data_IF_356851854668
#
_entry.id   IF_356851854668
#
_cell.length_a   1.000
_cell.length_b   1.000
_cell.length_c   1.000
_cell.angle_alpha   90.00
_cell.angle_beta   90.00
_cell.angle_gamma   90.00
#
_symmetry.space_group_name_H-M   'P 1'
#
loop_
_entity.id
_entity.type
_entity.pdbx_description
1 polymer ?
#
# COMPACT_ATOMS: atom_id res chain seq x y z
N UNK A 1 -13.25 -24.83 21.48
CA UNK A 1 -12.49 -23.85 20.57
C UNK A 1 -11.02 -24.44 20.76
N UNK A 2 -10.78 -25.26 20.05
CA UNK A 2 -9.09 -25.21 20.12
C UNK A 2 -8.01 -24.07 19.08
N UNK A 3 -7.46 -23.48 19.93
CA UNK A 3 -6.76 -22.34 19.95
C UNK A 3 -5.87 -22.79 18.83
N UNK A 4 -5.82 -22.55 17.27
CA UNK A 4 -5.10 -22.72 16.09
C UNK A 4 -3.91 -22.65 15.98
N UNK A 5 -3.22 -24.22 16.16
CA UNK A 5 -1.95 -23.81 16.58
C UNK A 5 -1.17 -23.14 14.74
N UNK A 6 -0.84 -22.74 15.04
CA UNK A 6 -0.13 -21.03 14.31
C UNK A 6 1.13 -22.30 13.27
N UNK A 7 0.42 -23.11 12.41
CA UNK A 7 1.72 -24.21 11.69
C UNK A 7 3.27 -23.58 11.95
N UNK A 8 3.93 -23.71 13.01
CA UNK A 8 5.37 -23.15 12.50
C UNK A 8 6.19 -24.07 11.53
N UNK A 9 6.58 -23.44 11.19
CA UNK A 9 7.77 -23.32 10.00
C UNK A 9 9.54 -23.88 10.19
N UNK A 10 9.61 -25.12 10.52
CA UNK A 10 11.21 -25.35 10.59
C UNK A 10 12.30 -24.31 9.72
N UNK A 11 13.76 -23.81 10.27
CA UNK A 11 14.38 -23.51 9.59
C UNK A 11 15.69 -23.70 9.79
N UNK A 12 16.63 -23.35 8.99
CA UNK A 12 18.14 -23.78 9.30
C UNK A 12 18.83 -22.55 8.31
N UNK A 13 19.74 -21.76 9.28
CA UNK A 13 20.45 -20.68 8.74
C UNK A 13 22.32 -20.89 8.74
N UNK A 14 22.51 -21.47 7.54
CA UNK A 14 24.46 -21.74 7.37
C UNK A 14 24.66 -20.56 7.86
N UNK A 15 25.95 -20.83 8.41
CA UNK A 15 27.03 -19.90 8.66
C UNK A 15 28.23 -19.82 7.78
N UNK A 16 29.33 -19.20 7.78
CA UNK A 16 30.61 -19.56 7.13
C UNK A 16 31.46 -20.48 7.61
N UNK A 17 32.13 -20.85 7.15
CA UNK A 17 32.88 -22.50 6.88
C UNK A 17 33.55 -22.35 8.40
N UNK A 18 33.40 -23.29 9.42
CA UNK A 18 33.80 -23.72 10.77
C UNK A 18 33.11 -22.40 11.98
N UNK A 19 32.29 -22.01 11.86
CA UNK A 19 31.01 -21.26 12.34
C UNK A 19 29.77 -22.28 12.77
N UNK A 20 29.02 -22.27 13.74
CA UNK A 20 27.94 -23.17 13.55
C UNK A 20 26.56 -22.32 13.88
N UNK A 21 25.95 -23.26 12.82
CA UNK A 21 24.59 -22.63 12.18
C UNK A 21 23.82 -22.73 13.19
N UNK A 22 22.46 -21.75 12.57
CA UNK A 22 21.20 -21.72 13.42
C UNK A 22 20.12 -22.49 12.88
N UNK A 23 19.61 -22.94 14.15
CA UNK A 23 18.08 -23.89 13.90
C UNK A 23 17.49 -23.21 14.65
N UNK A 24 15.94 -23.38 13.61
CA UNK A 24 15.11 -22.53 14.53
C UNK A 24 13.80 -22.88 13.88
N UNK A 25 12.47 -21.49 14.16
CA UNK A 25 11.39 -21.62 13.46
C UNK A 25 10.72 -20.14 12.65
N UNK A 26 10.07 -20.23 12.32
CA UNK A 26 9.15 -19.25 11.95
C UNK A 26 7.69 -19.47 11.73
N UNK A 27 7.35 -18.23 12.30
CA UNK A 27 5.72 -18.39 12.55
C UNK A 27 4.83 -16.71 12.36
N UNK A 28 3.68 -16.83 12.16
CA UNK A 28 3.32 -15.43 12.22
C UNK A 28 2.48 -15.04 13.63
N UNK A 29 3.08 -13.83 14.25
CA UNK A 29 2.45 -13.41 15.29
C UNK A 29 1.63 -13.39 16.25
N UNK A 30 0.09 -13.34 15.09
CA UNK A 30 -1.42 -13.90 15.77
C UNK A 30 -1.88 -13.72 14.09
N UNK A 31 -3.69 -14.04 14.16
CA UNK A 31 -4.11 -14.72 13.01
C UNK A 31 -4.43 -12.84 12.49
N UNK A 32 -4.20 -12.03 13.32
CA UNK A 32 -4.57 -10.29 13.53
C UNK A 32 -3.43 -9.42 13.00
N UNK A 33 -2.67 -10.31 13.30
CA UNK A 33 -1.33 -9.24 13.03
C UNK A 33 -0.20 -10.20 11.76
N UNK A 34 -0.45 -10.03 10.75
CA UNK A 34 1.01 -10.39 9.43
C UNK A 34 2.18 -10.21 9.50
N UNK A 35 2.60 -9.91 11.20
CA UNK A 35 4.05 -10.06 11.24
C UNK A 35 4.96 -11.19 11.77
N UNK A 36 5.49 -11.45 10.47
CA UNK A 36 6.07 -12.83 10.73
C UNK A 36 7.48 -12.50 11.55
N UNK A 37 7.46 -13.80 12.80
CA UNK A 37 8.32 -13.53 13.46
C UNK A 37 9.30 -15.05 13.42
N UNK A 38 10.23 -15.00 14.14
CA UNK A 38 11.93 -15.87 13.77
C UNK A 38 12.07 -16.45 15.25
N UNK A 39 12.22 -17.46 15.75
CA UNK A 39 13.57 -17.88 16.38
C UNK A 39 14.63 -18.70 16.28
N UNK A 40 15.58 -18.31 16.89
CA UNK A 40 16.73 -19.40 15.91
C UNK A 40 17.33 -19.63 17.69
N UNK A 41 18.29 -20.79 17.68
CA UNK A 41 19.22 -20.97 18.57
C UNK A 41 20.43 -21.61 18.02
N UNK A 42 22.14 -21.33 18.02
CA UNK A 42 23.19 -21.58 18.01
C UNK A 42 23.56 -22.52 19.06
N UNK A 43 24.97 -23.11 19.17
CA UNK A 43 25.57 -23.45 20.33
C UNK A 43 26.57 -22.27 20.08
N UNK A 44 27.09 -21.56 21.22
CA UNK A 44 27.87 -20.53 21.24
C UNK A 44 29.11 -20.57 22.32
N UNK A 45 30.45 -19.78 21.75
CA UNK A 45 31.55 -19.89 22.68
C UNK A 45 31.10 -18.49 23.61
N UNK A 46 31.97 -18.99 24.74
CA UNK A 46 31.91 -17.45 26.04
C UNK A 46 31.85 -16.07 25.40
N UNK A 47 32.85 -16.44 24.80
CA UNK A 47 33.16 -14.87 24.23
C UNK A 47 32.04 -14.35 22.76
N UNK A 48 31.30 -15.07 22.34
CA UNK A 48 30.14 -14.95 20.88
C UNK A 48 28.77 -15.15 21.66
N UNK A 49 28.53 -14.91 22.57
CA UNK A 49 27.51 -15.47 23.08
C UNK A 49 26.11 -14.28 22.82
N UNK A 50 26.53 -12.94 22.70
CA UNK A 50 25.91 -12.28 21.87
C UNK A 50 26.12 -11.65 20.43
N UNK A 51 26.71 -12.83 19.67
CA UNK A 51 26.56 -12.45 18.48
C UNK A 51 25.66 -12.73 17.62
N UNK A 52 24.98 -12.28 17.07
CA UNK A 52 23.66 -12.42 15.87
C UNK A 52 24.22 -13.33 14.07
N UNK A 53 25.57 -13.63 14.12
CA UNK A 53 25.93 -13.95 12.97
C UNK A 53 25.24 -13.32 11.39
N UNK A 54 24.92 -13.96 10.68
CA UNK A 54 23.75 -13.59 9.48
C UNK A 54 22.82 -12.72 10.00
N UNK A 55 22.33 -12.37 10.59
CA UNK A 55 20.85 -11.79 11.42
C UNK A 55 21.52 -9.96 11.63
N UNK A 56 22.73 -10.15 11.20
CA UNK A 56 23.34 -8.56 11.72
C UNK A 56 23.46 -7.58 10.48
N UNK A 57 22.67 -6.49 10.92
CA UNK A 57 22.32 -5.24 10.25
C UNK A 57 21.07 -5.18 9.03
N UNK A 58 20.33 -6.63 9.26
CA UNK A 58 19.19 -6.53 8.56
C UNK A 58 18.98 -6.51 7.03
N UNK A 59 20.00 -7.24 6.80
CA UNK A 59 20.36 -7.75 5.32
C UNK A 59 19.59 -9.16 5.55
N UNK A 60 19.55 -9.46 3.40
CA UNK A 60 18.60 -10.45 3.47
C UNK A 60 19.37 -11.75 3.93
N UNK A 61 18.92 -13.26 4.41
CA UNK A 61 19.64 -14.07 5.48
C UNK A 61 18.79 -15.15 5.01
N UNK A 62 20.01 -15.91 3.77
CA UNK A 62 19.45 -17.28 3.11
C UNK A 62 19.44 -18.13 4.00
N UNK A 63 18.64 -19.23 3.99
CA UNK A 63 17.71 -20.30 4.78
C UNK A 63 17.41 -21.23 3.99
N UNK A 64 16.99 -22.71 4.96
CA UNK A 64 16.40 -23.63 4.37
C UNK A 64 15.26 -24.16 5.45
N UNK A 65 14.17 -23.93 4.61
CA UNK A 65 13.21 -24.48 4.96
C UNK A 65 12.86 -25.96 5.30
N UNK A 66 12.61 -26.67 6.40
CA UNK A 66 12.74 -28.16 6.83
C UNK A 66 13.69 -28.74 6.50
N UNK A 67 14.76 -27.56 6.61
CA UNK A 67 16.59 -28.27 6.25
C UNK A 67 16.40 -28.78 4.77
N UNK A 68 15.28 -28.27 3.42
CA UNK A 68 15.53 -28.82 2.39
C UNK A 68 15.06 -27.87 1.37
N UNK A 69 14.37 -26.80 1.94
CA UNK A 69 13.56 -26.07 0.32
C UNK A 69 14.51 -24.59 0.52
N UNK A 70 15.62 -24.43 0.07
CA UNK A 70 16.02 -22.80 -0.10
C UNK A 70 15.02 -21.69 -0.01
N UNK A 71 14.95 -20.98 0.81
CA UNK A 71 14.53 -19.46 1.34
C UNK A 71 15.21 -18.50 1.21
N UNK A 72 14.87 -17.13 1.62
CA UNK A 72 15.39 -15.68 2.54
C UNK A 72 14.35 -15.21 3.17
N UNK A 73 14.92 -14.81 4.07
CA UNK A 73 14.30 -13.60 5.10
C UNK A 73 14.82 -12.64 4.90
N UNK A 74 13.82 -11.55 4.45
CA UNK A 74 14.34 -10.48 4.25
C UNK A 74 13.84 -9.67 5.37
N UNK A 75 15.02 -8.35 5.24
CA UNK A 75 15.36 -7.73 6.44
C UNK A 75 14.83 -7.71 7.93
N UNK A 76 15.46 -9.17 8.28
CA UNK A 76 15.22 -9.95 9.56
C UNK A 76 15.99 -8.81 10.17
N UNK A 77 14.65 -8.51 11.53
CA UNK A 77 15.33 -7.37 12.29
C UNK A 77 15.19 -8.45 14.16
N UNK A 78 16.28 -8.57 14.81
CA UNK A 78 16.61 -8.86 15.82
C UNK A 78 16.12 -8.05 17.22
N UNK A 79 15.22 -8.52 17.77
CA UNK A 79 14.20 -7.79 18.60
C UNK A 79 15.24 -8.12 20.02
N UNK A 80 15.31 -9.51 20.33
CA UNK A 80 16.11 -10.25 21.62
C UNK A 80 16.93 -10.95 21.50
N UNK A 81 18.13 -11.41 22.33
CA UNK A 81 19.47 -12.14 22.22
C UNK A 81 19.46 -12.63 23.92
N UNK A 82 18.90 -13.83 23.68
CA UNK A 82 18.81 -14.62 25.05
C UNK A 82 20.03 -15.72 25.08
N UNK A 83 21.30 -14.77 25.95
CA UNK A 83 22.38 -15.62 25.77
C UNK A 83 21.84 -16.61 27.07
N UNK A 84 22.14 -18.14 26.45
CA UNK A 84 21.74 -19.34 27.09
C UNK A 84 22.19 -19.28 29.03
N UNK A 85 21.68 -19.99 29.85
CA UNK A 85 22.11 -20.30 31.10
C UNK A 85 23.55 -21.12 31.48
N UNK A 86 24.37 -21.10 32.18
CA UNK A 86 25.83 -22.03 32.06
C UNK A 86 24.85 -23.24 32.67
N UNK A 87 24.89 -24.60 32.09
CA UNK A 87 24.19 -25.63 33.45
C UNK A 87 25.69 -26.05 34.37
N UNK A 88 25.08 -26.43 35.41
CA UNK A 88 26.24 -26.67 36.42
C UNK A 88 26.87 -28.14 35.79
N UNK A 89 26.22 -28.60 34.90
CA UNK A 89 26.44 -30.27 34.77
C UNK A 89 26.76 -30.38 33.10
N UNK A 90 26.63 -29.32 32.17
CA UNK A 90 26.87 -29.35 30.85
C UNK A 90 27.35 -27.54 29.97
N UNK A 91 28.19 -27.62 29.76
CA UNK A 91 29.40 -26.22 29.32
C UNK A 91 28.48 -26.01 28.20
N UNK A 92 27.77 -25.89 27.64
CA UNK A 92 27.39 -25.86 26.30
C UNK A 92 26.60 -24.60 26.80
N UNK A 93 27.28 -23.03 26.02
CA UNK A 93 26.14 -22.57 25.92
C UNK A 93 25.69 -21.99 24.72
N UNK A 94 24.18 -21.83 24.83
CA UNK A 94 23.85 -21.61 23.56
C UNK A 94 22.97 -19.75 23.37
N UNK A 95 23.18 -19.77 22.27
CA UNK A 95 22.38 -18.06 21.79
C UNK A 95 21.57 -18.34 21.25
N UNK A 96 20.25 -17.89 21.97
CA UNK A 96 18.64 -18.14 21.04
C UNK A 96 18.68 -16.18 21.03
N UNK A 97 18.04 -16.17 19.70
CA UNK A 97 17.96 -14.98 18.77
C UNK A 97 16.08 -15.06 18.46
N UNK A 98 15.34 -13.81 19.08
CA UNK A 98 13.96 -13.58 19.08
C UNK A 98 14.19 -12.32 18.11
N UNK A 99 13.25 -12.66 16.65
CA UNK A 99 13.18 -10.99 16.38
C UNK A 99 11.74 -11.23 15.17
N UNK A 100 11.89 -10.28 14.14
CA UNK A 100 10.56 -10.44 13.20
C UNK A 100 11.36 -9.98 11.81
N UNK A 101 10.68 -10.32 10.52
CA UNK A 101 10.92 -10.25 9.40
C UNK A 101 9.91 -9.49 8.27
N UNK A 102 10.46 -8.51 7.41
CA UNK A 102 9.84 -7.95 6.36
C UNK A 102 9.00 -8.95 5.41
N UNK A 103 9.50 -10.03 5.46
CA UNK A 103 8.97 -10.82 4.04
C UNK A 103 9.86 -12.50 4.17
N UNK A 104 9.16 -12.95 3.63
CA UNK A 104 9.62 -15.05 3.17
C UNK A 104 9.43 -14.94 1.87
N UNK A 105 10.89 -14.88 0.98
CA UNK A 105 11.30 -15.67 -0.32
C UNK A 105 11.19 -16.71 -0.39
N UNK A 106 10.49 -17.57 -0.31
CA UNK A 106 10.37 -18.93 -1.17
C UNK A 106 11.06 -20.05 -2.09
N UNK A 107 11.81 -20.89 -2.29
CA UNK A 107 12.22 -21.07 -3.67
C UNK A 107 13.83 -20.43 -4.47
N UNK A 108 13.54 -19.33 -3.38
CA UNK A 108 15.35 -18.86 -4.30
C UNK A 108 15.79 -18.51 -2.76
N UNK A 109 17.50 -18.32 -3.11
CA UNK A 109 18.25 -18.10 -2.20
C UNK A 109 19.20 -16.87 -2.81
N UNK A 110 18.56 -15.46 -1.64
CA UNK A 110 18.84 -14.11 -2.25
C UNK A 110 19.75 -13.68 -1.19
N UNK A 111 21.28 -13.34 -1.99
CA UNK A 111 22.38 -12.51 -0.55
C UNK A 111 22.07 -10.90 -0.66
N UNK A 112 21.45 -10.74 -1.76
CA UNK A 112 21.64 -9.08 -1.91
C UNK A 112 20.36 -8.94 -2.65
N UNK A 113 19.58 -7.74 -1.58
CA UNK A 113 18.16 -7.16 -2.39
C UNK A 113 18.31 -7.00 -3.87
N UNK A 114 19.38 -5.71 -3.63
CA UNK A 114 19.25 -5.04 -4.68
C UNK A 114 20.09 -5.16 -6.29
N UNK A 115 20.04 -6.77 -6.06
CA UNK A 115 20.47 -7.04 -7.36
C UNK A 115 19.49 -7.25 -8.27
N UNK A 116 19.50 -6.67 -9.80
CA UNK A 116 18.76 -6.69 -10.48
C UNK A 116 18.28 -8.64 -11.44
N UNK A 117 17.24 -9.34 -10.80
CA UNK A 117 17.58 -10.85 -10.97
C UNK A 117 15.77 -11.03 -11.65
N UNK A 118 15.10 -10.47 -11.60
CA UNK A 118 13.23 -10.69 -12.00
C UNK A 118 13.31 -10.21 -13.27
N UNK A 119 12.47 -11.04 -14.06
CA UNK A 119 11.83 -10.75 -15.59
C UNK A 119 10.15 -10.40 -15.20
N UNK A 120 9.77 -10.93 -14.34
CA UNK A 120 8.73 -11.04 -13.73
C UNK A 120 8.05 -11.58 -12.40
N UNK A 121 6.32 -11.00 -12.56
CA UNK A 121 5.36 -11.54 -11.50
C UNK A 121 4.31 -11.74 -11.68
N UNK A 122 3.80 -12.78 -11.15
CA UNK A 122 2.33 -13.45 -10.80
C UNK A 122 1.86 -13.97 -9.95
N UNK A 123 0.62 -13.25 -9.78
CA UNK A 123 0.05 -12.87 -8.40
C UNK A 123 -1.74 -13.50 -8.44
N UNK A 124 -2.25 -14.11 -7.73
CA UNK A 124 -4.01 -14.15 -7.70
C UNK A 124 -3.79 -13.01 -6.43
N UNK A 125 -5.63 -12.41 -6.68
CA UNK A 125 -5.47 -11.03 -5.45
C UNK A 125 -7.00 -10.72 -5.89
N UNK A 126 -7.00 -11.10 -3.77
CA UNK A 126 -8.64 -10.50 -4.17
C UNK A 126 -8.99 -9.09 -4.03
N UNK A 127 -8.27 -8.37 -4.33
CA UNK A 127 -8.40 -6.93 -4.71
C UNK A 127 -8.32 -6.53 -5.95
N UNK A 128 -7.33 -7.09 -6.69
CA UNK A 128 -6.89 -7.18 -8.20
C UNK A 128 -8.44 -8.02 -8.33
N UNK A 129 -9.16 -9.03 -7.91
CA UNK A 129 -10.65 -9.63 -8.46
C UNK A 129 -11.61 -8.83 -7.99
N UNK A 130 -11.51 -8.41 -6.91
CA UNK A 130 -12.82 -7.11 -6.69
C UNK A 130 -12.99 -5.64 -7.53
N UNK A 131 -11.92 -5.67 -8.14
CA UNK A 131 -11.73 -4.00 -8.65
C UNK A 131 -12.05 -5.12 -10.39
N UNK A 132 -11.09 -5.64 -10.73
CA UNK A 132 -11.28 -6.04 -12.10
C UNK A 132 -12.08 -7.03 -12.82
N UNK A 133 -12.26 -8.03 -11.65
CA UNK A 133 -12.81 -9.33 -12.12
C UNK A 133 -14.51 -9.27 -12.03
N UNK A 134 -15.13 -9.42 -13.61
CA UNK A 134 -16.39 -10.07 -13.72
C UNK A 134 -16.90 -11.66 -13.24
N UNK A 135 -18.35 -11.57 -13.12
CA UNK A 135 -18.65 -12.99 -13.00
C UNK A 135 -18.44 -13.64 -14.59
N UNK A 136 -18.01 -15.20 -14.33
CA UNK A 136 -17.50 -15.85 -15.59
C UNK A 136 -18.16 -17.08 -15.12
N UNK A 137 -19.40 -17.09 -14.48
CA UNK A 137 -20.51 -17.65 -13.92
C UNK A 137 -21.61 -17.54 -14.27
N UNK A 138 -23.08 -18.31 -14.95
CA UNK A 138 -24.11 -17.87 -14.62
C UNK A 138 -24.73 -19.07 -14.51
N UNK A 139 -25.89 -18.74 -13.51
CA UNK A 139 -26.52 -19.78 -13.17
C UNK A 139 -27.75 -19.88 -14.35
N UNK A 140 -27.66 -21.17 -14.86
CA UNK A 140 -28.68 -21.32 -15.88
C UNK A 140 -29.73 -22.94 -15.66
N UNK A 141 -30.92 -22.96 -16.37
CA UNK A 141 -31.55 -23.88 -15.78
C UNK A 141 -31.29 -24.93 -17.21
N UNK A 142 -30.94 -26.12 -16.98
CA UNK A 142 -30.79 -27.00 -18.05
C UNK A 142 -32.29 -27.63 -18.51
N UNK A 143 -31.89 -27.69 -19.40
CA UNK A 143 -33.22 -27.62 -20.53
C UNK A 143 -33.49 -29.52 -20.26
N UNK A 144 -32.56 -30.47 -19.81
CA UNK A 144 -32.40 -31.89 -19.75
C UNK A 144 -32.46 -32.35 -18.66
N UNK A 145 -32.34 -31.55 -17.81
CA UNK A 145 -32.30 -31.84 -16.24
C UNK A 145 -33.16 -31.61 -15.16
N UNK A 146 -33.77 -30.27 -15.69
CA UNK A 146 -34.61 -29.58 -14.54
C UNK A 146 -33.91 -28.90 -13.43
N UNK A 147 -32.99 -29.24 -13.30
CA UNK A 147 -31.70 -28.39 -11.85
C UNK A 147 -31.38 -27.48 -12.08
N UNK A 148 -30.68 -26.62 -11.25
CA UNK A 148 -30.10 -25.00 -11.24
C UNK A 148 -28.80 -25.64 -11.83
N UNK A 149 -28.04 -25.20 -12.61
CA UNK A 149 -26.72 -25.85 -13.38
C UNK A 149 -26.20 -23.97 -13.27
N UNK A 150 -24.97 -24.52 -13.42
CA UNK A 150 -24.08 -23.04 -13.26
C UNK A 150 -23.18 -23.20 -14.81
N UNK A 151 -23.14 -22.64 -15.81
CA UNK A 151 -22.18 -22.68 -16.95
C UNK A 151 -21.14 -21.34 -16.98
N UNK A 152 -20.14 -22.42 -16.99
CA UNK A 152 -18.92 -21.54 -16.85
C UNK A 152 -18.59 -20.69 -18.37
N UNK A 153 -18.19 -19.53 -17.86
CA UNK A 153 -17.89 -18.97 -19.95
C UNK A 153 -16.18 -19.27 -19.78
N UNK A 154 -15.49 -19.30 -20.67
CA UNK A 154 -14.48 -19.44 -21.18
C UNK A 154 -13.60 -18.29 -20.57
N UNK A 155 -12.13 -18.53 -20.70
CA UNK A 155 -11.46 -17.64 -19.60
C UNK A 155 -11.22 -16.07 -20.57
N UNK A 156 -11.91 -15.22 -19.60
CA UNK A 156 -10.97 -13.93 -20.51
C UNK A 156 -9.86 -13.69 -20.43
N UNK A 157 -8.87 -12.95 -20.97
CA UNK A 157 -7.65 -11.81 -21.01
C UNK A 157 -7.41 -11.05 -21.48
N UNK A 158 -6.81 -10.09 -20.75
CA UNK A 158 -6.44 -8.66 -21.63
C UNK A 158 -5.01 -8.66 -21.17
N UNK A 159 -4.49 -8.15 -22.40
CA UNK A 159 -2.99 -7.78 -22.51
C UNK A 159 -3.01 -6.42 -22.79
N UNK A 160 -1.71 -5.74 -21.60
CA UNK A 160 -1.74 -4.16 -22.45
C UNK A 160 -0.48 -4.18 -21.64
N UNK A 161 0.36 -3.44 -22.62
CA UNK A 161 1.60 -2.30 -22.21
C UNK A 161 1.58 -1.20 -21.15
N UNK A 162 2.97 -1.01 -20.63
CA UNK A 162 2.85 0.28 -19.14
C UNK A 162 4.25 -0.09 -19.63
N UNK A 163 4.63 1.22 -20.17
CA UNK A 163 5.92 2.48 -20.16
C UNK A 163 6.02 2.23 -19.21
N UNK A 164 7.83 1.51 -18.80
CA UNK A 164 8.80 1.72 -17.32
C UNK A 164 7.93 0.25 -16.50
N UNK A 165 6.55 -0.13 -16.89
CA UNK A 165 6.57 -1.62 -16.04
C UNK A 165 7.08 -2.72 -16.88
N UNK A 166 5.98 -2.87 -17.96
CA UNK A 166 5.73 -4.23 -18.81
C UNK A 166 4.90 -4.39 -19.47
N UNK A 167 4.98 -5.62 -20.11
CA UNK A 167 4.16 -5.90 -20.58
C UNK A 167 2.61 -7.05 -19.22
N UNK A 168 1.77 -6.30 -19.58
CA UNK A 168 0.85 -6.75 -18.05
C UNK A 168 -0.02 -7.46 -18.97
N UNK A 169 -0.42 -8.74 -18.13
CA UNK A 169 -1.67 -9.92 -18.57
C UNK A 169 -2.71 -10.11 -17.22
N UNK A 170 -4.18 -9.43 -17.57
CA UNK A 170 -4.91 -9.94 -16.77
C UNK A 170 -5.89 -11.26 -17.16
N UNK A 171 -6.16 -11.74 -16.44
CA UNK A 171 -6.53 -13.28 -16.83
C UNK A 171 -7.78 -13.13 -15.92
N UNK A 172 -9.33 -13.72 -16.35
CA UNK A 172 -10.43 -14.29 -15.44
C UNK A 172 -10.79 -15.59 -15.94
N UNK A 173 -10.97 -15.94 -14.96
CA UNK A 173 -11.26 -16.94 -15.12
C UNK A 173 -12.22 -18.09 -13.98
N UNK A 174 -13.05 -18.78 -14.53
CA UNK A 174 -14.02 -19.62 -13.29
C UNK A 174 -12.69 -20.71 -12.41
N UNK A 175 -12.56 -20.67 -11.41
CA UNK A 175 -11.95 -22.00 -10.28
C UNK A 175 -13.48 -22.67 -9.78
N UNK A 176 -13.20 -24.09 -9.78
CA UNK A 176 -14.09 -25.07 -9.31
C UNK A 176 -12.99 -25.64 -8.17
N UNK A 177 -13.89 -25.15 -6.96
CA UNK A 177 -12.94 -26.02 -5.52
C UNK A 177 -13.89 -26.90 -5.06
N UNK A 178 -13.68 -28.05 -5.01
CA UNK A 178 -13.79 -29.21 -4.48
C UNK A 178 -13.35 -29.73 -3.87
N UNK A 179 -13.97 -29.90 -1.91
CA UNK A 179 -13.90 -30.27 -0.75
C UNK A 179 -14.85 -31.52 -0.88
N UNK A 180 -14.36 -32.28 0.01
CA UNK A 180 -14.91 -33.77 0.32
C UNK A 180 -16.24 -33.44 0.61
N UNK A 181 -17.04 -32.71 0.71
CA UNK A 181 -18.59 -32.40 1.06
C UNK A 181 -19.17 -31.03 0.29
N UNK A 182 -18.54 -29.90 -0.38
CA UNK A 182 -18.94 -29.23 -0.99
C UNK A 182 -18.53 -28.63 -2.46
N UNK A 183 -18.86 -28.66 -3.25
CA UNK A 183 -18.44 -27.80 -4.41
C UNK A 183 -18.77 -26.54 -4.63
N UNK A 184 -17.79 -25.44 -4.94
CA UNK A 184 -17.91 -24.34 -4.79
C UNK A 184 -17.29 -23.79 -6.14
N UNK A 185 -17.73 -22.72 -7.17
CA UNK A 185 -17.52 -22.18 -8.02
C UNK A 185 -17.45 -20.57 -7.96
N UNK A 186 -16.09 -19.90 -8.39
CA UNK A 186 -15.87 -19.05 -7.57
C UNK A 186 -15.33 -17.80 -9.05
N UNK A 187 -14.91 -16.75 -9.27
CA UNK A 187 -14.17 -16.01 -10.36
C UNK A 187 -13.19 -15.82 -9.33
N UNK A 188 -11.96 -16.20 -10.42
CA UNK A 188 -10.51 -15.94 -9.92
C UNK A 188 -9.69 -15.05 -11.03
N UNK A 189 -8.95 -14.23 -10.45
CA UNK A 189 -8.17 -13.32 -11.34
C UNK A 189 -7.04 -13.59 -11.39
N UNK A 190 -6.20 -13.62 -12.28
CA UNK A 190 -4.58 -13.57 -12.17
C UNK A 190 -3.94 -12.25 -12.84
N UNK A 191 -2.96 -11.65 -12.44
CA UNK A 191 -2.68 -10.73 -12.76
C UNK A 191 -0.74 -11.27 -13.29
N UNK A 192 -0.24 -11.34 -14.51
CA UNK A 192 0.79 -11.35 -15.07
C UNK A 192 1.75 -10.22 -15.26
N UNK A 193 2.91 -9.68 -15.08
CA UNK A 193 3.62 -8.83 -15.13
C UNK A 193 4.53 -9.37 -15.85
N UNK A 194 5.22 -9.41 -17.04
CA UNK A 194 6.40 -8.78 -17.72
C UNK A 194 7.53 -7.74 -17.71
N UNK A 195 8.25 -7.80 -16.90
CA UNK A 195 8.90 -6.56 -16.82
C UNK A 195 9.43 -6.15 -17.80
N UNK A 196 9.94 -4.63 -18.20
CA UNK A 196 10.72 -4.57 -19.48
C UNK A 196 12.11 -4.70 -19.30
N UNK A 197 12.42 -4.66 -18.15
CA UNK A 197 13.54 -4.66 -17.96
C UNK A 197 13.97 -5.50 -16.46
N UNK A 198 14.97 -6.46 -15.88
CA UNK A 198 15.31 -7.06 -14.69
C UNK A 198 15.19 -5.87 -13.45
N UNK A 199 14.20 -6.36 -12.59
CA UNK A 199 14.37 -5.44 -11.15
C UNK A 199 14.66 -6.40 -10.35
N UNK A 200 15.13 -5.91 -9.24
CA UNK A 200 15.49 -5.91 -7.74
C UNK A 200 15.07 -6.69 -6.97
N UNK A 201 14.88 -7.30 -5.90
CA UNK A 201 13.91 -7.97 -5.07
C UNK A 201 13.25 -6.81 -4.37
N UNK A 202 13.93 -5.64 -4.10
CA UNK A 202 13.42 -4.80 -3.49
C UNK A 202 12.26 -3.44 -3.91
N UNK A 203 12.81 -3.32 -5.59
CA UNK A 203 11.82 -3.18 -6.27
C UNK A 203 10.62 -3.68 -6.85
N UNK A 204 10.09 -5.09 -6.60
CA UNK A 204 9.65 -6.04 -7.15
C UNK A 204 8.72 -6.11 -5.73
N UNK A 205 9.16 -6.20 -4.31
CA UNK A 205 8.54 -5.79 -3.06
C UNK A 205 7.46 -4.75 -3.00
N UNK A 206 8.04 -3.50 -3.27
CA UNK A 206 7.40 -2.14 -3.28
C UNK A 206 6.38 -2.22 -4.33
N UNK A 207 6.70 -2.61 -5.84
CA UNK A 207 5.62 -3.12 -6.34
C UNK A 207 4.01 -3.77 -6.30
N UNK A 208 4.60 -5.06 -6.05
CA UNK A 208 3.95 -6.14 -5.35
C UNK A 208 2.98 -5.51 -4.00
N UNK A 209 3.51 -4.50 -2.96
CA UNK A 209 2.85 -4.00 -2.32
C UNK A 209 1.81 -2.82 -2.33
N UNK A 210 2.77 -1.77 -3.76
CA UNK A 210 1.63 -0.79 -4.40
C UNK A 210 1.08 -1.22 -4.90
N UNK A 211 0.81 -2.20 -5.89
CA UNK A 211 -0.31 -2.43 -6.57
C UNK A 211 -1.62 -3.34 -5.80
N UNK A 212 -1.41 -4.05 -4.94
CA UNK A 212 -2.43 -4.29 -3.64
C UNK A 212 -3.12 -3.03 -3.22
N UNK A 213 -2.54 -2.52 -2.75
CA UNK A 213 -2.72 -1.48 -2.05
C UNK A 213 -3.59 -0.58 -2.83
N UNK A 214 -3.44 0.07 -4.13
CA UNK A 214 -3.98 0.52 -5.37
C UNK A 214 -5.05 -0.56 -5.76
N UNK A 215 -5.28 -1.62 -6.00
CA UNK A 215 -6.71 -2.36 -6.18
C UNK A 215 -7.34 -2.49 -5.28
N UNK A 216 -7.02 -2.43 -3.60
CA UNK A 216 -7.60 -2.58 -2.51
C UNK A 216 -8.80 -1.78 -2.30
N UNK A 217 -7.56 0.03 -1.93
CA UNK A 217 -8.09 1.20 -2.17
C UNK A 217 -9.33 1.34 -3.83
N UNK A 218 -8.92 0.95 -4.85
CA UNK A 218 -9.92 1.34 -5.57
C UNK A 218 -11.44 0.29 -5.35
N UNK A 219 -10.91 -0.77 -5.21
CA UNK A 219 -12.19 -1.63 -4.60
C UNK A 219 -12.90 -1.17 -3.43
N UNK A 220 -12.47 -0.71 -2.36
CA UNK A 220 -12.74 0.12 -1.35
C UNK A 220 -12.44 -0.88 0.11
N UNK A 221 -11.35 -1.56 -0.02
CA UNK A 221 -11.03 -2.06 1.28
C UNK A 221 -9.44 -2.97 0.87
N UNK A 222 -9.17 -3.32 1.87
CA UNK A 222 -7.71 -3.98 2.04
C UNK A 222 -8.00 -5.73 2.21
N UNK A 223 -7.02 -6.34 1.05
CA UNK A 223 -7.50 -7.42 0.59
C UNK A 223 -6.45 -8.13 1.55
N UNK A 224 -6.73 -9.14 2.02
CA UNK A 224 -5.65 -10.45 2.39
C UNK A 224 -4.12 -9.85 1.24
N UNK A 225 -3.16 -9.79 1.43
CA UNK A 225 -2.14 -9.99 0.86
C UNK A 225 -1.78 -11.20 -0.07
N UNK A 226 -1.36 -11.45 -1.53
CA UNK A 226 -1.63 -12.88 -1.87
C UNK A 226 0.26 -13.36 -1.71
N UNK A 227 0.04 -14.35 -2.60
CA UNK A 227 1.64 -15.08 -2.67
C UNK A 227 1.68 -14.81 -3.96
N UNK A 228 3.21 -13.80 -4.04
CA UNK A 228 3.79 -13.49 -5.35
C UNK A 228 4.62 -14.13 -5.90
N UNK A 229 4.12 -14.96 -6.98
CA UNK A 229 4.99 -15.86 -7.94
C UNK A 229 6.05 -14.99 -8.92
N UNK A 230 7.24 -15.16 -8.35
CA UNK A 230 8.32 -14.03 -8.84
C UNK A 230 9.19 -15.02 -9.69
N UNK A 231 9.74 -14.76 -11.27
CA UNK A 231 10.45 -15.39 -12.24
C UNK A 231 11.26 -14.53 -12.36
N UNK A 232 12.74 -15.42 -12.21
CA UNK A 232 13.75 -14.71 -12.16
C UNK A 232 14.45 -14.91 -13.75
N UNK A 233 15.56 -14.45 -14.06
CA UNK A 233 16.27 -14.42 -15.31
C UNK A 233 16.49 -15.98 -15.64
N UNK A 234 16.63 -16.83 -16.13
CA UNK A 234 17.33 -18.05 -16.44
C UNK A 234 18.61 -17.93 -16.37
N UNK A 235 19.89 -18.52 -15.62
CA UNK A 235 20.92 -18.03 -15.58
C UNK A 235 21.64 -18.50 -17.00
N UNK A 236 22.74 -18.02 -16.88
CA UNK A 236 23.74 -17.94 -18.82
C UNK A 236 24.43 -19.61 -18.39
N UNK A 237 23.75 -20.03 -19.52
CA UNK A 237 23.97 -21.53 -19.73
C UNK A 237 22.97 -22.59 -18.75
N UNK A 238 22.26 -22.41 -18.70
CA UNK A 238 20.79 -23.00 -18.15
C UNK A 238 20.33 -23.48 -19.05
N UNK A 239 19.93 -25.13 -19.11
CA UNK A 239 19.05 -26.03 -20.10
C UNK A 239 17.75 -25.53 -20.18
N UNK A 240 17.49 -24.93 -21.83
CA UNK A 240 16.09 -24.40 -21.83
C UNK A 240 15.04 -25.94 -21.53
N UNK A 241 15.42 -26.82 -21.30
CA UNK A 241 14.48 -27.67 -20.73
C UNK A 241 14.38 -28.08 -19.32
N UNK A 242 14.71 -27.60 -18.80
CA UNK A 242 14.83 -27.42 -17.20
C UNK A 242 13.67 -26.02 -16.75
N UNK A 243 12.70 -25.91 -16.32
CA UNK A 243 12.12 -24.93 -15.94
C UNK A 243 12.91 -24.36 -14.68
N UNK A 244 12.97 -23.19 -15.23
CA UNK A 244 13.76 -21.77 -13.97
C UNK A 244 12.72 -21.87 -12.67
N UNK A 245 13.33 -21.86 -11.42
CA UNK A 245 12.69 -21.96 -10.40
C UNK A 245 11.67 -20.86 -9.97
N UNK A 246 10.67 -21.23 -9.58
CA UNK A 246 9.42 -19.72 -9.62
C UNK A 246 9.67 -19.27 -8.11
N UNK A 247 10.10 -18.35 -7.66
CA UNK A 247 10.17 -17.93 -6.15
C UNK A 247 9.16 -17.82 -5.85
N UNK A 248 8.38 -18.10 -4.61
CA UNK A 248 6.97 -17.29 -3.98
C UNK A 248 7.44 -16.16 -2.53
N UNK A 249 7.44 -14.93 -2.65
CA UNK A 249 7.48 -14.53 -2.08
C UNK A 249 6.35 -14.05 -1.31
N UNK A 250 5.77 -14.30 0.44
CA UNK A 250 5.06 -13.68 1.14
C UNK A 250 5.25 -12.51 1.90
N UNK A 251 4.35 -10.93 1.63
CA UNK A 251 4.78 -10.24 2.37
C UNK A 251 4.23 -10.28 3.44
N UNK A 252 4.87 -9.74 4.37
CA UNK A 252 4.84 -9.66 6.40
C UNK A 252 5.27 -8.29 6.67
N UNK A 253 4.91 -8.29 7.81
CA UNK A 253 5.32 -6.90 8.41
C UNK A 253 4.30 -5.56 8.20
N UNK A 254 3.09 -6.18 8.32
CA UNK A 254 2.33 -5.35 7.62
C UNK A 254 0.78 -5.58 9.11
N UNK A 255 1.31 -4.79 9.74
CA UNK A 255 0.16 -4.34 11.28
C UNK A 255 -1.19 -4.05 11.31
N UNK A 256 -2.36 -5.20 9.97
CA UNK A 256 -4.17 -4.58 9.79
C UNK A 256 -4.00 -5.73 9.69
N UNK A 257 -5.71 -5.64 10.04
CA UNK A 257 -6.78 -7.22 10.13
C UNK A 257 -6.95 -6.92 8.61
N UNK A 258 -6.95 -8.15 7.95
CA UNK A 258 -7.66 -8.55 6.71
C UNK A 258 -9.30 -8.50 6.86
N UNK A 259 -9.29 -8.01 6.04
CA UNK A 259 -11.20 -7.40 5.57
C UNK A 259 -11.78 -8.67 4.23
N UNK A 260 -12.87 -9.15 4.73
CA UNK A 260 -13.74 -9.76 3.05
C UNK A 260 -14.01 -8.57 2.20
N UNK A 261 -14.08 -9.19 1.25
CA UNK A 261 -14.29 -8.82 -0.18
C UNK A 261 -15.72 -7.98 -0.25
N UNK A 262 -15.54 -6.89 -0.12
CA UNK A 262 -16.72 -6.46 0.04
C UNK A 262 -18.02 -6.91 -0.99
N UNK A 263 -19.38 -6.75 -1.16
CA UNK A 263 -20.38 -7.17 -1.50
C UNK A 263 -20.11 -6.37 -3.32
N UNK A 264 -20.72 -7.19 -4.36
CA UNK A 264 -19.78 -6.04 -5.56
C UNK A 264 -20.97 -4.72 -5.60
N UNK A 265 -21.79 -4.41 -5.06
CA UNK A 265 -22.60 -2.68 -4.74
C UNK A 265 -22.40 -1.95 -3.60
N UNK A 266 -21.08 -2.71 -2.85
CA UNK A 266 -20.90 -1.55 -1.61
C UNK A 266 -19.23 -1.52 -2.37
N UNK A 267 -18.76 -1.85 -3.35
CA UNK A 267 -17.65 -1.18 -3.55
C UNK A 267 -17.69 -0.10 -4.24
N UNK A 268 -16.56 0.81 -3.47
CA UNK A 268 -16.14 2.44 -4.60
C UNK A 268 -16.41 2.42 -5.86
N UNK A 269 -15.36 1.25 -6.54
CA UNK A 269 -15.18 1.59 -8.05
C UNK A 269 -14.90 -0.12 -8.39
N UNK A 270 -14.75 -0.40 -9.98
CA UNK A 270 -14.91 -1.44 -10.70
C UNK A 270 -13.81 -1.36 -12.11
N UNK A 271 -13.47 -1.81 -12.28
CA UNK A 271 -12.84 -1.33 -13.91
C UNK A 271 -13.86 -1.63 -15.06
N UNK A 272 -13.80 -0.88 -15.98
CA UNK A 272 -14.94 -0.27 -16.87
C UNK A 272 -15.97 0.39 -16.33
N UNK A 273 -15.92 0.73 -15.27
CA UNK A 273 -16.78 1.43 -14.05
C UNK A 273 -16.25 2.79 -13.84
N UNK A 274 -17.11 4.02 -14.55
CA UNK A 274 -16.64 5.54 -14.34
C UNK A 274 -15.41 5.76 -15.47
N UNK A 275 -15.26 5.57 -16.71
CA UNK A 275 -13.97 5.54 -17.52
C UNK A 275 -12.25 5.15 -17.06
N UNK A 276 -12.35 4.03 -15.86
CA UNK A 276 -11.50 3.18 -15.43
C UNK A 276 -10.66 2.50 -15.98
N UNK A 277 -10.01 1.99 -16.63
CA UNK A 277 -8.81 1.11 -17.26
C UNK A 277 -7.95 0.62 -16.34
N UNK A 278 -7.56 -1.11 -16.48
CA UNK A 278 -6.11 -1.29 -15.90
C UNK A 278 -5.27 -0.74 -16.58
N UNK A 279 -5.01 -0.21 -17.94
CA UNK A 279 -3.85 0.49 -18.42
C UNK A 279 -3.73 1.69 -17.98
N UNK A 280 -4.82 2.62 -17.66
CA UNK A 280 -4.77 4.01 -17.29
C UNK A 280 -4.49 3.76 -15.99
N UNK A 281 -5.39 3.16 -14.78
CA UNK A 281 -4.44 2.98 -13.52
C UNK A 281 -3.10 2.76 -13.38
N UNK A 282 -2.97 1.84 -14.61
CA UNK A 282 -0.95 1.26 -13.88
C UNK A 282 -0.40 2.39 -14.38
N UNK A 283 -0.33 3.25 -15.67
CA UNK A 283 0.31 4.21 -16.18
C UNK A 283 0.31 5.37 -15.09
N UNK A 284 -0.87 5.71 -14.52
CA UNK A 284 -1.01 6.58 -13.58
C UNK A 284 -0.34 5.96 -12.64
N UNK A 285 -0.51 5.20 -11.91
CA UNK A 285 0.71 4.24 -10.02
C UNK A 285 2.11 4.50 -10.84
N UNK A 286 2.02 4.14 -12.58
CA UNK A 286 4.19 4.06 -12.83
C UNK A 286 4.45 5.45 -12.34
N UNK A 287 3.95 6.40 -12.99
CA UNK A 287 4.13 7.47 -12.93
C UNK A 287 4.31 8.14 -11.51
N UNK A 288 3.87 8.08 -10.50
CA UNK A 288 4.04 8.64 -9.34
C UNK A 288 3.69 7.23 -7.61
N UNK A 289 4.44 6.53 -8.11
CA UNK A 289 3.98 5.12 -7.36
C UNK A 289 4.17 5.55 -5.55
N UNK A 290 5.36 5.95 -5.19
CA UNK A 290 5.67 6.27 -3.38
C UNK A 290 4.19 7.47 -3.07
N UNK A 291 4.06 8.45 -3.75
CA UNK A 291 3.00 9.63 -3.98
C UNK A 291 2.14 8.81 -3.55
N UNK A 292 1.48 7.82 -4.46
CA UNK A 292 0.07 7.17 -4.57
C UNK A 292 -0.27 6.47 -3.30
N UNK A 293 0.91 5.81 -3.08
CA UNK A 293 0.84 4.53 -2.49
C UNK A 293 0.89 5.30 -0.51
N UNK A 294 1.58 6.41 -1.02
CA UNK A 294 1.99 7.21 0.32
C UNK A 294 0.16 7.55 1.28
N UNK A 295 -0.53 8.38 0.15
CA UNK A 295 -1.80 9.30 0.11
C UNK A 295 -2.76 8.24 0.42
N UNK A 296 -2.69 6.73 -0.30
CA UNK A 296 -3.76 5.50 -0.19
C UNK A 296 -3.32 4.96 1.36
N UNK A 297 -2.65 5.03 1.60
CA UNK A 297 -2.27 4.59 3.48
C UNK A 297 -2.44 5.38 4.31
N UNK A 298 -2.48 7.16 3.95
CA UNK A 298 -3.02 8.12 4.97
C UNK A 298 -4.33 7.79 4.89
N UNK A 299 -5.16 8.07 3.95
CA UNK A 299 -6.73 7.72 4.30
C UNK A 299 -6.87 6.41 4.73
N UNK A 300 -6.33 5.13 4.60
CA UNK A 300 -6.89 3.99 5.15
C UNK A 300 -6.38 4.39 6.84
N UNK A 301 -5.39 4.58 6.90
CA UNK A 301 -4.95 4.74 8.98
C UNK A 301 -6.15 5.61 9.07
N UNK A 302 -6.40 6.73 8.38
CA UNK A 302 -7.44 7.64 9.06
C UNK A 302 -9.09 6.48 9.09
N UNK A 303 -8.94 6.23 8.00
CA UNK A 303 -10.77 5.27 8.26
C UNK A 303 -10.74 4.13 8.89
N UNK A 304 -9.65 3.12 9.17
CA UNK A 304 -9.61 1.80 9.44
C UNK A 304 -8.49 1.39 11.14
N UNK A 305 -7.31 2.25 11.15
CA UNK A 305 -6.18 1.72 12.10
C UNK A 305 -6.47 2.60 13.02
N UNK A 306 -6.88 3.72 13.11
CA UNK A 306 -6.54 5.24 14.22
C UNK A 306 -7.34 4.62 15.24
N UNK A 307 -6.67 4.62 16.75
CA UNK A 307 -7.84 4.28 17.57
C UNK A 307 -8.18 5.70 18.29
N UNK A 308 -7.98 6.45 17.74
CA UNK A 308 -8.28 8.14 18.40
C UNK A 308 -8.40 8.94 16.79
N UNK A 309 -9.34 10.27 17.14
CA UNK A 309 -9.76 11.19 16.59
C UNK A 309 -8.24 12.08 15.81
N UNK A 310 -7.33 12.24 16.89
CA UNK A 310 -6.07 12.41 17.08
C UNK A 310 -5.19 11.54 15.43
N UNK A 311 -5.15 10.88 16.23
CA UNK A 311 -4.72 9.57 15.05
C UNK A 311 -5.09 9.99 13.74
N UNK A 312 -6.40 9.96 13.65
CA UNK A 312 -6.55 9.67 12.20
C UNK A 312 -6.27 11.14 11.51
N UNK A 313 -6.52 12.61 11.90
CA UNK A 313 -6.22 13.68 11.30
C UNK A 313 -4.62 14.06 11.39
N UNK A 314 -4.06 13.07 12.09
CA UNK A 314 -2.51 13.23 12.02
C UNK A 314 -1.92 12.39 11.09
N UNK A 315 -2.55 11.42 10.83
CA UNK A 315 -2.22 10.60 9.52
C UNK A 315 -2.08 11.28 7.93
N UNK A 316 -3.67 11.68 7.97
CA UNK A 316 -3.97 12.14 6.52
C UNK A 316 -3.75 13.85 6.83
N UNK A 317 -3.96 15.08 7.51
CA UNK A 317 -3.47 16.13 6.78
C UNK A 317 -1.99 16.39 6.61
N UNK A 318 -0.94 15.98 6.94
CA UNK A 318 0.67 16.18 6.28
C UNK A 318 0.40 15.76 4.98
N UNK A 319 -0.06 15.30 4.84
CA UNK A 319 -0.46 14.26 3.13
C UNK A 319 -1.47 14.94 2.45
N UNK A 320 -2.42 15.38 2.42
CA UNK A 320 -3.28 16.50 2.42
C UNK A 320 -2.45 18.11 2.15
N UNK A 321 -2.07 18.56 3.27
CA UNK A 321 -1.38 19.12 2.69
C UNK A 321 -0.41 19.58 1.45
N UNK A 322 0.55 18.69 1.40
CA UNK A 322 1.58 18.39 0.75
C UNK A 322 0.82 18.18 -0.93
N UNK A 323 -0.27 17.54 -0.74
CA UNK A 323 -1.26 17.39 -2.00
C UNK A 323 -1.59 18.72 -2.81
N UNK A 324 -2.60 19.32 -2.12
CA UNK A 324 -3.28 20.66 -2.13
C UNK A 324 -1.84 21.37 -2.80
N UNK A 325 -1.20 21.72 -1.79
CA UNK A 325 0.20 22.62 -1.91
C UNK A 325 1.27 22.00 -3.50
N UNK A 326 0.96 20.93 -4.15
CA UNK A 326 1.21 20.16 -5.33
C UNK A 326 0.32 21.03 -6.46
N UNK A 327 -0.90 20.63 -6.03
CA UNK A 327 -1.94 20.36 -7.62
C UNK A 327 -2.33 22.18 -7.49
N UNK A 328 -2.76 22.95 -6.38
CA UNK A 328 -3.58 23.70 -6.38
C UNK A 328 -2.86 25.45 -6.28
N UNK A 329 -1.56 25.12 -6.27
CA UNK A 329 -0.35 26.35 -6.28
C UNK A 329 -0.14 26.50 -7.77
N UNK A 330 -0.72 28.01 -7.98
CA UNK A 330 -0.63 28.70 -9.18
C UNK A 330 0.75 28.81 -9.80
N UNK A 331 1.14 28.34 -11.45
CA UNK A 331 2.75 28.88 -11.61
C UNK A 331 3.25 30.20 -11.78
N UNK A 332 1.72 31.22 -12.32
CA UNK A 332 2.63 32.31 -11.70
C UNK A 332 2.43 33.09 -10.16
N UNK A 333 2.46 32.02 -9.11
CA UNK A 333 2.86 32.71 -8.05
C UNK A 333 4.43 31.73 -7.33
N UNK A 334 4.86 30.84 -8.20
CA UNK A 334 6.31 30.15 -8.49
C UNK A 334 7.12 30.99 -8.70
N UNK A 335 6.70 31.98 -9.93
CA UNK A 335 7.75 32.55 -10.37
C UNK A 335 8.30 34.11 -10.09
N UNK A 336 6.88 34.50 -9.33
CA UNK A 336 7.31 35.82 -8.15
C UNK A 336 8.25 35.76 -7.41
N UNK A 337 8.19 34.34 -6.11
CA UNK A 337 8.76 34.51 -5.73
C UNK A 337 10.50 34.26 -5.97
N UNK A 338 10.61 33.70 -6.84
CA UNK A 338 12.05 33.33 -7.97
C UNK A 338 12.11 34.73 -8.03
N UNK A 339 11.82 35.55 -9.12
CA UNK A 339 11.85 36.90 -9.25
C UNK A 339 12.22 37.93 -8.74
N UNK A 340 11.53 38.10 -7.17
CA UNK A 340 12.06 38.64 -6.30
C UNK A 340 12.63 38.59 -5.84
N UNK A 341 13.11 37.21 -5.88
CA UNK A 341 14.84 36.45 -5.27
C UNK A 341 16.09 37.41 -6.00
N UNK A 342 15.82 37.15 -7.34
CA UNK A 342 16.55 37.63 -8.32
C UNK A 342 16.85 39.41 -8.07
N UNK A 343 15.41 39.93 -8.42
CA UNK A 343 15.70 41.39 -8.18
C UNK A 343 16.33 41.61 -7.00
N UNK A 344 16.01 41.75 -6.06
CA UNK A 344 16.59 41.83 -5.04
C UNK A 344 18.38 41.61 -4.61
N UNK A 345 18.42 40.37 -4.94
CA UNK A 345 19.90 40.01 -5.59
C UNK A 345 20.65 41.41 -6.10
N UNK A 346 19.78 42.21 -7.61
CA UNK A 346 20.61 42.39 -8.48
C UNK A 346 20.67 43.81 -8.02
N UNK A 347 19.11 44.06 -6.93
CA UNK A 347 19.51 45.77 -6.01
C UNK A 347 20.61 45.73 -5.46
N UNK A 348 20.56 44.54 -4.46
CA UNK A 348 21.88 44.51 -3.24
C UNK A 348 23.34 44.59 -4.22
N UNK A 349 23.30 43.78 -5.75
CA UNK A 349 24.49 43.71 -5.97
C UNK A 349 25.14 45.20 -6.79
N UNK A 350 23.87 46.21 -6.68
CA UNK A 350 24.30 47.52 -7.45
C UNK A 350 25.34 47.97 -6.93
N UNK A 351 26.24 49.02 -7.18
CA UNK A 351 27.64 49.23 -6.90
C UNK A 351 26.97 50.61 -6.56
N UNK A 352 26.06 50.87 -6.69
CA UNK A 352 25.72 52.55 -6.27
C UNK A 352 24.21 52.48 -4.94
N UNK A 353 24.55 52.74 -3.55
CA UNK A 353 24.20 53.20 -2.58
C UNK A 353 22.70 53.64 -2.86
N UNK A 354 22.66 54.58 -3.08
CA UNK A 354 21.54 55.34 -2.71
C UNK A 354 20.61 54.85 -4.16
N UNK A 355 20.51 54.29 -5.15
CA UNK A 355 19.82 53.13 -5.50
C UNK A 355 19.36 51.76 -4.63
N UNK A 356 20.49 51.58 -4.03
CA UNK A 356 19.68 50.37 -3.23
C UNK A 356 18.76 50.86 -2.11
N UNK A 357 19.16 52.35 -1.44
CA UNK A 357 18.41 52.53 -0.85
C UNK A 357 16.91 53.13 -1.02
N UNK A 358 17.30 53.87 -2.20
CA UNK A 358 15.79 54.10 -3.00
C UNK A 358 15.11 53.37 -3.28
N UNK A 359 16.01 51.85 -4.13
CA UNK A 359 14.66 50.48 -4.44
C UNK A 359 14.29 50.17 -3.07
N UNK A 360 15.15 49.92 -2.05
CA UNK A 360 14.34 49.33 -0.82
C UNK A 360 13.00 50.26 -0.41
N UNK A 361 13.64 51.85 -0.29
CA UNK A 361 12.22 52.13 0.28
C UNK A 361 11.37 52.72 -0.37
N UNK A 362 10.94 52.97 -2.06
CA UNK A 362 9.66 53.38 -2.57
C UNK A 362 9.45 52.25 -3.54
N UNK A 363 9.90 50.98 -3.64
CA UNK A 363 9.22 49.78 -4.46
C UNK A 363 8.51 49.06 -3.18
N UNK A 364 7.36 49.34 -2.74
CA UNK A 364 6.35 48.56 -2.44
C UNK A 364 5.60 47.19 -3.28
N UNK A 365 6.30 46.06 -2.54
CA UNK A 365 6.33 44.97 -2.96
C UNK A 365 4.80 45.13 -2.45
N UNK A 366 3.81 44.59 -3.90
CA UNK A 366 2.61 44.04 -3.94
C UNK A 366 2.50 42.79 -3.28
N UNK A 367 2.79 42.54 -1.96
CA UNK A 367 2.57 41.25 -1.49
C UNK A 367 1.62 39.99 -1.87
N UNK A 368 1.88 39.76 -3.15
CA UNK A 368 0.97 38.50 -4.07
C UNK A 368 1.57 37.80 -2.93
N UNK A 369 0.95 37.58 -1.63
CA UNK A 369 1.28 36.31 -0.87
C UNK A 369 0.81 34.89 -1.41
N UNK A 370 1.60 33.68 -1.03
CA UNK A 370 1.27 32.77 -1.18
C UNK A 370 0.08 31.83 -0.47
N UNK A 371 -0.48 31.51 -1.84
CA UNK A 371 -1.66 30.85 -1.28
C UNK A 371 -1.91 30.69 0.04
N UNK A 372 -2.68 31.19 0.80
CA UNK A 372 -2.74 30.66 2.69
C UNK A 372 -3.42 28.90 2.05
N UNK A 373 -3.04 28.17 3.35
CA UNK A 373 -3.52 26.54 2.85
C UNK A 373 -4.90 26.39 3.08
N UNK A 374 -5.98 27.47 3.95
CA UNK A 374 -7.78 28.02 3.60
C UNK A 374 -7.73 28.01 2.24
N UNK A 375 -6.92 28.52 1.55
CA UNK A 375 -7.50 29.13 -0.35
C UNK A 375 -7.24 27.77 -1.10
N UNK A 376 -5.99 26.79 -0.94
CA UNK A 376 -6.05 26.15 -1.23
C UNK A 376 -6.64 24.55 -1.12
N UNK A 377 -7.09 24.39 0.35
CA UNK A 377 -8.18 23.66 0.64
C UNK A 377 -9.80 24.08 -0.17
N UNK A 378 -10.36 25.50 0.18
CA UNK A 378 -11.46 25.59 -0.62
C UNK A 378 -11.59 25.71 -2.24
N UNK A 379 -10.35 25.75 -2.94
CA UNK A 379 -9.83 25.34 -3.86
C UNK A 379 -10.31 23.92 -4.34
N UNK A 380 -9.76 23.28 -3.58
CA UNK A 380 -9.84 21.50 -3.97
C UNK A 380 -11.52 21.21 -3.60
N UNK A 381 -11.75 22.11 -2.24
CA UNK A 381 -13.49 21.63 -1.95
C UNK A 381 -14.34 22.24 -3.15
N UNK A 382 -14.45 23.24 -4.08
CA UNK A 382 -15.02 23.56 -5.11
C UNK A 382 -14.67 23.01 -6.52
N UNK A 383 -13.73 22.28 -6.53
CA UNK A 383 -13.61 21.59 -7.68
C UNK A 383 -14.03 20.08 -7.81
N UNK A 384 -14.19 19.80 -6.53
CA UNK A 384 -14.88 18.54 -6.17
C UNK A 384 -16.66 18.79 -6.20
N UNK A 385 -17.21 19.85 -5.59
CA UNK A 385 -18.30 20.66 -5.71
C UNK A 385 -19.44 20.86 -6.65
N UNK A 386 -17.68 21.01 -7.83
CA UNK A 386 -18.12 21.08 -9.23
C UNK A 386 -18.63 19.95 -9.71
N UNK A 387 -18.24 18.74 -9.57
CA UNK A 387 -18.35 17.21 -9.92
C UNK A 387 -19.05 16.61 -9.24
N UNK A 388 -20.26 17.63 -8.42
CA UNK A 388 -21.45 16.85 -7.83
C UNK A 388 -21.31 17.01 -6.57
N UNK A 389 -20.22 16.79 -5.68
CA UNK A 389 -20.19 16.69 -4.10
C UNK A 389 -20.72 18.10 -3.82
N UNK A 390 -20.66 18.10 -2.48
CA UNK A 390 -21.53 19.14 -1.17
C UNK A 390 -20.86 18.95 -0.02
N UNK A 391 -19.70 19.39 -0.18
CA UNK A 391 -18.75 20.08 0.50
C UNK A 391 -18.86 21.28 1.16
N UNK A 392 -18.71 21.61 2.62
CA UNK A 392 -18.90 23.01 2.89
C UNK A 392 -17.39 23.78 2.40
N UNK A 393 -17.65 24.99 1.97
CA UNK A 393 -16.10 25.91 1.68
C UNK A 393 -15.84 25.95 3.38
N UNK A 394 -16.86 26.81 4.17
CA UNK A 394 -16.30 26.92 5.65
C UNK A 394 -15.22 25.75 6.29
N UNK A 395 -15.32 24.76 6.09
CA UNK A 395 -14.55 23.73 6.66
C UNK A 395 -13.27 23.92 6.14
N UNK A 396 -12.58 25.14 5.10
CA UNK A 396 -11.61 25.04 4.64
C UNK A 396 -10.52 26.11 5.98
N UNK A 397 -11.51 27.06 6.66
CA UNK A 397 -10.54 27.65 7.68
C UNK A 397 -10.41 26.95 8.80
N UNK A 398 -12.01 26.02 9.22
CA UNK A 398 -11.55 25.30 10.28
C UNK A 398 -10.77 24.14 10.26
N UNK A 399 -10.93 23.38 9.45
CA UNK A 399 -9.32 22.31 9.58
C UNK A 399 -8.00 22.72 9.17
N UNK A 400 -7.76 24.52 8.65
CA UNK A 400 -6.12 25.07 8.84
C UNK A 400 -6.24 25.59 10.10
N UNK A 401 -7.10 25.66 11.13
CA UNK A 401 -7.33 26.63 12.31
C UNK A 401 -7.08 25.18 13.58
N UNK A 402 -7.61 24.05 13.09
CA UNK A 402 -7.81 22.81 13.75
C UNK A 402 -5.67 22.29 13.51
N UNK A 403 -5.85 22.46 12.35
CA UNK A 403 -3.83 21.72 12.23
C UNK A 403 -2.66 22.86 12.88
N UNK A 404 -3.47 24.02 13.26
CA UNK A 404 -2.90 24.78 13.90
C UNK A 404 -2.38 24.63 15.13
N UNK A 405 -3.65 24.00 15.75
CA UNK A 405 -3.93 23.93 17.23
C UNK A 405 -4.01 22.39 17.98
N UNK A 406 -3.46 21.42 17.16
CA UNK A 406 -3.30 19.95 17.30
C UNK A 406 -1.89 19.70 17.79
N UNK A 407 -1.36 20.18 17.22
CA UNK A 407 0.23 19.59 17.77
C UNK A 407 0.88 20.53 19.07
N UNK A 408 0.20 21.61 19.36
CA UNK A 408 0.71 22.67 20.75
C UNK A 408 0.14 22.29 22.02
N UNK A 409 -0.66 21.67 22.02
CA UNK A 409 -1.68 21.35 23.36
C UNK A 409 -2.57 20.30 22.96
N UNK A 410 -2.96 19.18 24.12
CA UNK A 410 -4.37 18.25 23.66
C UNK A 410 -5.67 18.81 25.10
N UNK A 411 -6.05 19.86 24.53
CA UNK A 411 -7.21 20.80 25.02
C UNK A 411 -8.61 19.69 25.38
N UNK A 412 -8.61 20.39 26.44
CA UNK A 412 -9.61 19.66 27.01
C UNK A 412 -11.07 20.20 25.98
N UNK A 413 -11.68 19.23 24.97
CA UNK A 413 -12.89 19.30 24.39
C UNK A 413 -14.00 19.55 24.48
N UNK A 414 -15.13 20.19 24.53
CA UNK A 414 -16.08 20.21 24.45
C UNK A 414 -16.95 19.25 23.44
N UNK A 415 -18.47 18.75 23.87
CA UNK A 415 -19.09 17.75 22.62
C UNK A 415 -19.21 18.07 21.05
N UNK A 416 -19.28 19.57 21.57
CA UNK A 416 -19.63 20.35 20.06
C UNK A 416 -18.12 20.36 19.10
N UNK A 417 -17.11 20.74 20.32
CA UNK A 417 -15.81 20.24 19.64
C UNK A 417 -15.06 19.32 18.82
N UNK A 418 -15.93 17.80 19.48
CA UNK A 418 -15.63 16.72 18.89
C UNK A 418 -16.77 16.60 17.83
N UNK A 419 -16.92 16.43 17.89
CA UNK A 419 -17.96 16.54 16.51
C UNK A 419 -17.90 17.35 15.46
N UNK A 420 -17.20 18.44 15.45
CA UNK A 420 -16.82 19.19 15.06
C UNK A 420 -14.92 18.81 14.28
N UNK A 421 -14.28 18.02 15.24
CA UNK A 421 -13.04 17.80 14.64
C UNK A 421 -13.40 16.21 13.96
N UNK A 422 -14.39 15.57 14.49
CA UNK A 422 -14.61 14.27 13.35
C UNK A 422 -15.22 14.73 12.21
N UNK A 423 -16.06 15.86 12.30
CA UNK A 423 -16.37 16.95 10.93
C UNK A 423 -15.05 16.73 9.69
N UNK A 424 -14.21 18.03 10.43
CA UNK A 424 -12.69 18.34 10.12
C UNK A 424 -12.39 17.06 9.47
N UNK A 425 -11.99 16.00 10.40
CA UNK A 425 -11.16 14.58 9.98
C UNK A 425 -11.79 14.06 8.54
N UNK A 426 -13.24 13.71 8.36
CA UNK A 426 -13.85 13.19 8.05
C UNK A 426 -13.82 13.71 6.24
N UNK A 427 -13.91 14.92 6.44
CA UNK A 427 -13.57 15.97 5.28
C UNK A 427 -12.33 15.80 4.90
N UNK A 428 -10.91 16.19 5.25
CA UNK A 428 -9.94 15.69 4.66
C UNK A 428 -9.83 14.42 4.16
N UNK A 429 -10.06 13.31 4.78
CA UNK A 429 -9.94 12.00 4.45
C UNK A 429 -10.91 12.09 3.05
N UNK A 430 -12.24 12.43 2.92
CA UNK A 430 -12.90 11.89 1.68
C UNK A 430 -12.08 12.71 1.03
N UNK A 431 -11.82 14.18 0.72
CA UNK A 431 -10.88 15.05 -0.05
C UNK A 431 -9.85 14.31 -0.58
N UNK A 432 -9.16 14.18 0.31
CA UNK A 432 -7.51 13.16 0.11
C UNK A 432 -8.09 11.86 -0.67
N UNK A 433 -8.84 11.03 -0.51
CA UNK A 433 -9.66 9.78 -1.12
C UNK A 433 -10.17 10.36 -2.59
N UNK A 434 -10.99 11.32 -2.88
CA UNK A 434 -11.53 11.22 -4.11
C UNK A 434 -10.40 11.99 -5.00
N UNK A 435 -9.63 12.73 -4.18
CA UNK A 435 -8.79 13.11 -5.33
C UNK A 435 -7.65 11.93 -5.81
N UNK A 436 -7.24 11.33 -4.80
CA UNK A 436 -6.49 9.76 -5.18
C UNK A 436 -6.79 9.00 -6.22
N UNK A 437 -8.06 9.26 -6.08
CA UNK A 437 -9.37 8.29 -7.05
C UNK A 437 -9.39 8.84 -8.68
N UNK A 438 -9.40 10.76 -8.20
CA UNK A 438 -9.01 11.18 -9.76
C UNK A 438 -8.05 10.84 -10.28
N UNK A 439 -7.20 11.23 -9.95
CA UNK A 439 -5.48 10.63 -10.17
C UNK A 439 -5.08 9.45 -10.33
N UNK A 440 -5.73 8.44 -10.03
CA UNK A 440 -5.84 6.93 -10.60
C UNK A 440 -6.45 6.50 -11.90
N UNK A 441 -7.10 7.79 -12.11
CA UNK A 441 -7.92 7.92 -13.49
C UNK A 441 -9.65 7.56 -13.56
N UNK A 442 -10.15 7.37 -12.56
CA UNK A 442 -11.53 7.34 -12.26
C UNK A 442 -12.31 8.61 -12.35
N UNK A 443 -12.91 8.70 -13.12
CA UNK A 443 -14.37 9.78 -13.29
C UNK A 443 -14.80 10.13 -11.85
N UNK A 444 -14.66 10.73 -10.95
CA UNK A 444 -14.78 10.99 -9.75
C UNK A 444 -16.40 11.57 -9.87
N UNK A 445 -17.06 12.62 -11.04
CA UNK A 445 -18.56 12.57 -10.97
C UNK A 445 -19.47 11.50 -10.71
N UNK A 446 -18.79 10.44 -11.17
CA UNK A 446 -20.08 9.20 -11.74
C UNK A 446 -20.22 8.59 -10.45
N UNK A 447 -19.60 8.42 -8.94
CA UNK A 447 -18.82 8.02 -7.67
C UNK A 447 -20.37 8.80 -7.27
N UNK A 448 -20.46 10.63 -7.33
CA UNK A 448 -21.32 11.40 -6.51
C UNK A 448 -22.41 11.20 -6.59
N UNK A 449 -23.13 10.41 -7.06
CA UNK A 449 -24.29 9.55 -7.24
C UNK A 449 -24.60 7.63 -6.49
N UNK A 450 -23.39 7.44 -6.21
CA UNK A 450 -23.39 6.10 -5.85
C UNK A 450 -23.13 6.22 -4.08
N UNK A 451 -24.26 6.47 -3.74
CA UNK A 451 -24.20 6.57 -2.26
C UNK A 451 -23.75 5.35 -1.44
N UNK A 452 -24.17 3.73 -1.96
CA UNK A 452 -24.06 2.76 -1.17
C UNK A 452 -22.97 2.16 -1.43
N UNK A 453 -21.63 3.21 -2.46
CA UNK A 453 -20.21 2.51 -2.08
C UNK A 453 -19.39 3.80 -1.34
N UNK A 454 -20.20 5.19 -1.10
CA UNK A 454 -19.04 5.36 -0.08
C UNK A 454 -20.11 5.83 1.37
N UNK A 455 -20.97 5.09 1.52
CA UNK A 455 -21.39 5.11 3.14
C UNK A 455 -21.11 6.27 4.31
N UNK A 456 -19.32 6.25 4.24
CA UNK A 456 -19.17 7.22 5.41
C UNK A 456 -19.11 8.78 4.79
N UNK A 457 -19.25 8.67 3.63
CA UNK A 457 -19.08 9.92 3.47
C UNK A 457 -20.69 10.34 2.14
N UNK A 458 -22.10 9.88 2.93
CA UNK A 458 -22.84 9.81 2.43
C UNK A 458 -23.29 12.01 2.66
N UNK A 459 -22.92 12.27 3.93
CA UNK A 459 -23.14 13.49 4.16
C UNK A 459 -22.69 14.52 2.98
N UNK A 460 -21.29 14.09 1.91
CA UNK A 460 -21.05 15.24 1.57
C UNK A 460 -21.38 14.59 -0.58
N UNK A 461 -22.33 13.95 -0.58
CA UNK A 461 -23.13 13.55 -2.08
C UNK A 461 -24.27 14.23 -2.02
N UNK A 462 -24.86 14.88 -3.35
CA UNK A 462 -26.28 15.28 -3.32
C UNK A 462 -27.36 14.15 -2.56
N UNK A 463 -28.63 14.88 -2.10
CA UNK A 463 -29.56 14.68 -1.47
C UNK A 463 -30.61 13.48 -2.68
N UNK A 464 -30.34 12.43 -2.14
CA UNK A 464 -31.30 11.38 -2.70
C UNK A 464 -32.66 12.09 -3.19
N UNK A 465 -32.73 11.76 -4.48
CA UNK A 465 -34.15 12.11 -5.03
C UNK A 465 -35.12 11.13 -3.74
N UNK A 466 -35.94 12.04 -2.74
CA UNK A 466 -36.60 11.64 -2.11
C UNK A 466 -37.94 10.96 -3.12
N UNK A 467 -37.74 9.76 -3.43
CA UNK A 467 -39.06 8.47 -4.49
C UNK A 467 -40.24 9.49 -3.56
N UNK A 468 -41.03 9.98 -4.13
CA UNK A 468 -42.32 10.55 -3.99
C UNK A 468 -42.62 9.21 -4.21
N UNK A 469 -43.89 8.47 -3.27
CA UNK A 469 -44.06 7.49 -3.32
C UNK A 469 -45.46 7.53 -4.24
N UNK A 470 -45.21 6.89 -4.92
CA UNK A 470 -46.66 7.17 -6.38
C UNK A 470 -47.45 5.87 -6.26
#
# INVERSE_FOLDING_TARGET
>A
MEAGLTKAIWIYVPEEEGSESWTGRLWYEDDQFRRWKFETIRHADLNNVYDNGKFQNAKPTVILLDHQRPATLIRPLVLRVDPGKYGVTDPFVRTRLEGTFHSLLTGLAIEDEHEARFEGVSFESQAFGAWYGGRHFVPTMGESHRTMSIEVTAPESETTVVEGLGTVVATNVAEVRSDHSTSEIRSNSLLKITFDNLRSLSDVMDLCLGLELTFGFLAGFRPKLPIFHLRPQAPPGFDSKSPVPIGELELGGVHFKDVPTPHPFERINRCGNDGTSLSGVLRNFTAAPVDIVTRIYAVQQSRWFSSSLNDRFAAVMPVFEQYVQATFKDAEEESYLASEKAFFAYVDAAENDEIKEFSKKHLKLVNKKAPSLPSLIERSIEALNLLGFRFDPKLAKRISERRATMFHSAPLMSEADVQSFYEETQTVTALLMLRTLGDLGVDVAGLANNYHALPEFTRFMKERPTYEAG
#
